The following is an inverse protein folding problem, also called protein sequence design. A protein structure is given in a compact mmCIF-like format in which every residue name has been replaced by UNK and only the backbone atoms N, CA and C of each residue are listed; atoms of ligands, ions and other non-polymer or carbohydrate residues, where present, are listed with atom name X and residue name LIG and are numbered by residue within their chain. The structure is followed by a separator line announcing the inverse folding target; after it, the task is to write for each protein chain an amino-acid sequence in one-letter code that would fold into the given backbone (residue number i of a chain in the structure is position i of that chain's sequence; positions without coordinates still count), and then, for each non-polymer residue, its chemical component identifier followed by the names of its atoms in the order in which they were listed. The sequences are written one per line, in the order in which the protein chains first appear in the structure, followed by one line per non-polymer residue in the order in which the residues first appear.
data_IF_453297819816
#
_entry.id   IF_453297819816
#
_cell.length_a   1.000
_cell.length_b   1.000
_cell.length_c   1.000
_cell.angle_alpha   90.00
_cell.angle_beta   90.00
_cell.angle_gamma   90.00
#
_symmetry.space_group_name_H-M   'P 1'
#
loop_
_entity.id
_entity.type
_entity.pdbx_description
1 polymer ?
#
# COMPACT_ATOMS: atom_id res chain seq x y z
N UNK A 1 -72.61 -92.96 -38.07
CA UNK A 1 -72.28 -92.58 -36.53
C UNK A 1 -70.86 -92.23 -36.49
N UNK A 2 -69.88 -93.38 -37.03
CA UNK A 2 -68.01 -92.84 -37.42
C UNK A 2 -68.08 -91.49 -38.23
N UNK A 3 -68.77 -91.12 -39.26
CA UNK A 3 -68.18 -90.07 -40.06
C UNK A 3 -68.71 -88.64 -38.93
N UNK A 4 -69.85 -88.71 -38.37
CA UNK A 4 -69.92 -87.61 -37.13
C UNK A 4 -68.57 -87.23 -36.49
N UNK A 5 -68.27 -88.36 -35.78
CA UNK A 5 -67.50 -88.10 -34.87
C UNK A 5 -65.99 -87.79 -35.54
N UNK A 6 -65.83 -88.39 -36.78
CA UNK A 6 -64.52 -87.85 -37.21
C UNK A 6 -64.66 -86.44 -37.55
N UNK A 7 -65.77 -85.75 -38.03
CA UNK A 7 -66.17 -84.46 -37.92
C UNK A 7 -66.23 -83.57 -37.07
N UNK A 8 -66.74 -84.28 -35.45
CA UNK A 8 -66.77 -83.70 -34.11
C UNK A 8 -65.09 -83.43 -33.80
N UNK A 9 -64.12 -84.17 -34.07
CA UNK A 9 -62.61 -84.59 -33.51
C UNK A 9 -62.00 -83.79 -34.48
N UNK A 10 -62.26 -83.31 -35.90
CA UNK A 10 -61.50 -82.29 -36.80
C UNK A 10 -62.03 -80.50 -36.44
N UNK A 11 -62.86 -80.53 -35.69
CA UNK A 11 -64.33 -79.38 -35.01
C UNK A 11 -63.17 -79.16 -33.72
N UNK A 12 -62.83 -80.18 -32.80
CA UNK A 12 -62.11 -80.03 -31.75
C UNK A 12 -60.83 -79.49 -31.80
N UNK A 13 -60.10 -80.19 -33.22
CA UNK A 13 -58.70 -80.17 -33.09
C UNK A 13 -58.56 -78.57 -33.94
N UNK A 14 -59.30 -78.09 -35.22
CA UNK A 14 -59.31 -76.85 -35.37
C UNK A 14 -59.49 -75.71 -33.93
N UNK A 15 -60.66 -76.12 -33.17
CA UNK A 15 -60.90 -75.67 -32.12
C UNK A 15 -59.58 -74.95 -31.17
N UNK A 16 -59.14 -76.03 -30.53
CA UNK A 16 -57.77 -76.25 -30.08
C UNK A 16 -56.62 -75.38 -31.05
N UNK A 17 -56.48 -75.87 -31.90
CA UNK A 17 -55.41 -74.65 -32.85
C UNK A 17 -56.00 -73.44 -32.99
N UNK A 18 -57.16 -73.01 -33.37
CA UNK A 18 -57.41 -71.60 -32.80
C UNK A 18 -56.92 -70.81 -31.47
N UNK A 19 -58.04 -71.78 -30.58
CA UNK A 19 -57.11 -71.11 -29.59
C UNK A 19 -55.65 -71.26 -29.01
N UNK A 20 -55.05 -72.20 -29.18
CA UNK A 20 -54.12 -72.16 -28.89
C UNK A 20 -53.14 -70.55 -29.85
N UNK A 21 -53.48 -70.82 -31.12
CA UNK A 21 -52.91 -69.58 -31.57
C UNK A 21 -53.31 -67.82 -31.18
N UNK A 22 -54.67 -67.88 -31.00
CA UNK A 22 -55.23 -66.89 -30.10
C UNK A 22 -54.59 -66.81 -28.88
N UNK A 23 -54.36 -67.49 -27.95
CA UNK A 23 -53.43 -67.89 -26.62
C UNK A 23 -51.91 -67.09 -26.59
N UNK A 24 -51.19 -67.71 -27.96
CA UNK A 24 -50.12 -67.16 -28.49
C UNK A 24 -49.70 -65.84 -28.74
N UNK A 25 -50.53 -65.50 -29.58
CA UNK A 25 -51.23 -64.12 -30.15
C UNK A 25 -51.05 -62.95 -29.06
N UNK A 26 -52.26 -62.92 -27.83
CA UNK A 26 -52.60 -62.83 -27.05
C UNK A 26 -50.81 -62.72 -25.70
N UNK A 27 -49.94 -63.60 -25.62
CA UNK A 27 -49.07 -63.45 -25.19
C UNK A 27 -47.90 -62.81 -25.59
N UNK A 28 -47.62 -62.72 -26.92
CA UNK A 28 -46.95 -61.80 -27.42
C UNK A 28 -47.15 -60.35 -27.62
N UNK A 29 -48.64 -60.16 -27.81
CA UNK A 29 -48.93 -58.82 -27.75
C UNK A 29 -49.01 -58.56 -26.10
N UNK A 30 -49.09 -58.97 -25.05
CA UNK A 30 -48.58 -58.61 -23.93
C UNK A 30 -47.04 -58.38 -23.70
N UNK A 31 -46.49 -59.59 -24.02
CA UNK A 31 -45.05 -59.22 -24.15
C UNK A 31 -44.44 -58.12 -24.87
N UNK A 32 -44.92 -57.93 -26.07
CA UNK A 32 -44.65 -56.53 -26.78
C UNK A 32 -44.78 -55.30 -25.51
N UNK A 33 -46.20 -55.43 -24.81
CA UNK A 33 -46.81 -54.26 -24.41
C UNK A 33 -45.77 -53.99 -23.41
N UNK A 34 -45.62 -55.03 -22.42
CA UNK A 34 -44.55 -55.12 -21.17
C UNK A 34 -43.36 -54.64 -21.80
N UNK A 35 -42.62 -55.03 -22.70
CA UNK A 35 -41.41 -54.33 -23.48
C UNK A 35 -41.55 -52.70 -23.67
N UNK A 36 -42.95 -52.59 -24.28
CA UNK A 36 -43.03 -50.82 -24.72
C UNK A 36 -42.80 -50.12 -23.30
N UNK A 37 -43.69 -50.76 -22.43
CA UNK A 37 -43.75 -50.29 -20.90
C UNK A 37 -42.21 -50.34 -20.30
N UNK A 38 -41.57 -51.22 -20.00
CA UNK A 38 -40.50 -51.65 -19.93
C UNK A 38 -39.50 -50.27 -20.54
N UNK A 39 -39.81 -50.17 -21.67
CA UNK A 39 -38.35 -49.11 -22.39
C UNK A 39 -38.92 -47.83 -22.30
N UNK A 40 -40.47 -47.59 -21.65
CA UNK A 40 -40.46 -45.83 -21.61
C UNK A 40 -40.05 -45.23 -20.51
N UNK A 41 -40.29 -46.67 -19.36
CA UNK A 41 -39.66 -46.50 -17.92
C UNK A 41 -38.10 -46.17 -18.26
N UNK A 42 -37.54 -46.91 -18.36
CA UNK A 42 -36.00 -46.76 -18.72
C UNK A 42 -35.89 -45.76 -19.46
N UNK A 43 -36.26 -45.37 -20.39
CA UNK A 43 -36.10 -43.65 -21.03
C UNK A 43 -36.53 -42.54 -19.82
N UNK A 44 -37.81 -42.64 -19.19
CA UNK A 44 -38.00 -41.55 -18.46
C UNK A 44 -36.88 -42.05 -17.60
N UNK A 45 -36.34 -42.99 -16.59
CA UNK A 45 -35.45 -42.43 -15.51
C UNK A 45 -34.14 -42.04 -15.62
N UNK A 46 -33.93 -42.85 -17.12
CA UNK A 46 -32.15 -42.32 -17.57
C UNK A 46 -32.41 -40.57 -18.16
N UNK A 47 -33.70 -40.19 -18.22
CA UNK A 47 -33.43 -38.84 -19.12
C UNK A 47 -33.58 -38.01 -17.40
N UNK A 48 -34.11 -38.89 -16.06
CA UNK A 48 -34.34 -38.23 -15.20
C UNK A 48 -32.85 -37.69 -14.33
N UNK A 49 -32.36 -38.94 -14.43
CA UNK A 49 -30.76 -38.73 -13.77
C UNK A 49 -30.09 -38.04 -14.57
N UNK A 50 -30.26 -38.05 -15.86
CA UNK A 50 -29.36 -37.11 -16.66
C UNK A 50 -29.45 -35.78 -16.44
N UNK A 51 -30.96 -35.17 -16.09
CA UNK A 51 -31.30 -33.71 -16.24
C UNK A 51 -30.78 -33.48 -14.29
N UNK A 52 -31.27 -34.47 -13.83
CA UNK A 52 -30.63 -34.43 -12.19
C UNK A 52 -29.07 -34.12 -12.15
N UNK A 53 -28.21 -35.11 -13.15
CA UNK A 53 -26.57 -34.47 -13.18
C UNK A 53 -26.51 -33.33 -13.59
N UNK A 54 -26.74 -32.98 -14.82
CA UNK A 54 -26.90 -31.66 -15.43
C UNK A 54 -26.91 -30.49 -14.73
N UNK A 55 -28.07 -30.19 -13.85
CA UNK A 55 -28.58 -29.42 -12.59
C UNK A 55 -27.24 -29.49 -11.77
N UNK A 56 -26.42 -30.76 -10.96
CA UNK A 56 -25.89 -30.88 -10.31
C UNK A 56 -24.53 -30.20 -11.03
N UNK A 57 -24.32 -30.61 -12.35
CA UNK A 57 -22.93 -30.09 -13.18
C UNK A 57 -23.25 -28.42 -13.45
N UNK A 58 -24.09 -28.29 -13.21
CA UNK A 58 -24.72 -26.60 -13.36
C UNK A 58 -24.07 -25.81 -12.19
N UNK A 59 -25.02 -26.38 -11.25
CA UNK A 59 -24.88 -26.05 -9.70
C UNK A 59 -23.01 -25.83 -9.28
N UNK A 60 -22.16 -26.98 -9.66
CA UNK A 60 -20.66 -27.21 -9.60
C UNK A 60 -19.88 -26.36 -9.78
N UNK A 61 -20.93 -25.87 -11.42
CA UNK A 61 -19.89 -24.85 -11.98
C UNK A 61 -19.62 -23.60 -11.71
N UNK A 62 -21.10 -23.09 -11.16
CA UNK A 62 -21.44 -21.79 -10.43
C UNK A 62 -20.77 -21.46 -8.85
N UNK A 63 -20.56 -22.52 -8.26
CA UNK A 63 -19.82 -22.60 -6.83
C UNK A 63 -18.28 -22.63 -7.62
N UNK A 64 -18.23 -23.09 -8.50
CA UNK A 64 -16.57 -22.73 -9.28
C UNK A 64 -16.20 -21.12 -9.36
N UNK A 65 -17.53 -20.30 -10.33
CA UNK A 65 -16.95 -19.05 -10.62
C UNK A 65 -17.70 -18.61 -9.66
N UNK A 66 -18.04 -18.71 -8.37
CA UNK A 66 -18.09 -18.17 -6.89
C UNK A 66 -16.40 -18.23 -6.68
N UNK A 67 -16.12 -19.44 -6.21
CA UNK A 67 -14.57 -19.20 -5.73
C UNK A 67 -13.81 -18.56 -6.43
N UNK A 68 -13.53 -18.80 -7.75
CA UNK A 68 -12.91 -18.26 -8.73
C UNK A 68 -12.93 -16.20 -8.38
N UNK A 69 -14.00 -15.95 -8.32
CA UNK A 69 -14.28 -14.70 -7.88
C UNK A 69 -13.79 -14.10 -6.78
N UNK A 70 -13.96 -14.98 -5.60
CA UNK A 70 -13.32 -14.81 -3.95
C UNK A 70 -11.88 -14.74 -3.93
N UNK A 71 -11.45 -16.35 -4.62
CA UNK A 71 -10.30 -16.02 -5.07
C UNK A 71 -9.17 -14.31 -5.78
N UNK A 72 -10.14 -14.28 -7.10
CA UNK A 72 -9.05 -13.01 -7.34
C UNK A 72 -9.26 -12.11 -6.44
N UNK A 73 -10.70 -11.73 -5.87
CA UNK A 73 -10.68 -10.58 -4.98
C UNK A 73 -9.62 -10.83 -3.84
N UNK A 74 -9.75 -11.75 -3.02
CA UNK A 74 -8.90 -11.81 -1.95
C UNK A 74 -7.14 -12.10 -2.68
N UNK A 75 -7.19 -12.24 -3.55
CA UNK A 75 -5.48 -11.77 -4.17
C UNK A 75 -5.16 -10.34 -4.58
N UNK A 76 -6.65 -9.92 -4.45
CA UNK A 76 -6.24 -8.42 -4.79
C UNK A 76 -6.28 -6.68 -3.59
N UNK A 77 -6.95 -7.93 -2.41
CA UNK A 77 -6.61 -7.58 -1.23
C UNK A 77 -5.14 -7.75 -0.51
N UNK A 78 -4.74 -8.71 -1.35
CA UNK A 78 -3.61 -9.35 -0.33
C UNK A 78 -2.41 -8.58 -1.06
N UNK A 79 -2.55 -8.24 -2.38
CA UNK A 79 -1.45 -7.48 -3.31
C UNK A 79 -1.63 -5.80 -2.64
N UNK A 80 -2.77 -5.59 -2.59
CA UNK A 80 -3.24 -3.86 -2.00
C UNK A 80 -2.32 -3.78 -0.13
N UNK A 81 -2.59 -5.21 0.21
CA UNK A 81 -1.64 -4.73 1.66
C UNK A 81 -0.42 -5.06 2.18
N UNK A 82 0.21 -6.13 0.58
CA UNK A 82 1.69 -5.98 0.60
C UNK A 82 1.97 -4.69 -0.02
N UNK A 83 1.71 -4.02 -0.74
CA UNK A 83 2.12 -2.40 -1.04
C UNK A 83 2.30 -2.01 -0.39
N UNK A 84 1.02 -1.92 0.79
CA UNK A 84 1.05 -1.00 1.45
C UNK A 84 1.82 -1.13 2.72
N UNK A 85 2.38 -2.22 2.92
CA UNK A 85 3.53 -2.65 4.17
C UNK A 85 5.08 -2.49 3.61
N UNK A 86 5.25 -2.03 2.37
CA UNK A 86 6.16 -2.22 1.70
C UNK A 86 6.59 -0.37 1.84
N UNK A 87 5.61 0.30 1.55
CA UNK A 87 4.97 1.84 1.37
C UNK A 87 5.53 2.49 3.05
N UNK A 88 5.20 1.07 4.34
CA UNK A 88 5.18 1.48 5.06
C UNK A 88 6.52 1.35 5.69
N UNK A 89 7.33 0.24 5.20
CA UNK A 89 8.64 0.21 5.95
C UNK A 89 9.50 1.02 4.94
N UNK A 90 9.26 1.56 3.71
CA UNK A 90 10.50 2.56 3.45
C UNK A 90 10.48 3.98 4.16
N UNK A 91 8.84 4.46 4.20
CA UNK A 91 8.67 5.31 5.16
C UNK A 91 9.12 5.46 6.46
N UNK A 92 8.95 4.46 7.48
CA UNK A 92 10.00 3.65 8.84
C UNK A 92 11.23 3.97 8.68
N UNK A 93 11.86 3.41 7.26
CA UNK A 93 13.37 3.43 7.34
C UNK A 93 14.18 4.60 7.11
N UNK A 94 13.36 5.74 6.13
CA UNK A 94 13.36 7.27 6.19
C UNK A 94 13.42 7.83 7.49
N UNK A 95 12.11 7.85 8.22
CA UNK A 95 12.25 8.30 9.48
C UNK A 95 13.40 8.21 9.98
N UNK A 96 13.61 6.90 10.07
CA UNK A 96 15.03 6.30 11.12
C UNK A 96 16.34 7.30 10.72
N UNK A 97 16.60 7.16 9.37
CA UNK A 97 17.60 7.30 8.59
C UNK A 97 17.79 9.11 9.21
N UNK A 98 16.72 9.55 9.12
CA UNK A 98 16.06 11.12 9.38
C UNK A 98 16.13 11.85 10.52
N UNK A 99 15.69 11.19 11.20
CA UNK A 99 15.86 11.16 12.71
C UNK A 99 17.12 11.12 13.67
N UNK A 100 17.47 9.83 13.03
CA UNK A 100 18.68 9.31 14.20
C UNK A 100 19.76 9.21 13.50
N UNK A 101 20.03 9.66 12.04
CA UNK A 101 21.93 9.72 11.78
C UNK A 101 22.29 8.61 11.59
N UNK A 102 21.92 7.55 10.71
CA UNK A 102 22.69 6.13 11.19
C UNK A 102 23.53 6.54 9.90
N UNK A 103 24.91 6.68 10.40
CA UNK A 103 26.22 7.12 9.46
C UNK A 103 26.44 6.22 8.16
N UNK A 104 25.80 5.15 7.74
CA UNK A 104 25.94 4.61 6.58
C UNK A 104 24.48 4.12 5.67
N UNK A 105 23.79 5.12 6.02
CA UNK A 105 22.26 4.83 5.16
C UNK A 105 22.14 6.03 4.26
N UNK A 106 22.31 6.36 2.71
CA UNK A 106 22.29 7.66 2.60
C UNK A 106 20.61 7.59 1.56
N UNK A 107 20.00 8.81 2.62
CA UNK A 107 19.05 9.71 2.32
C UNK A 107 18.50 9.57 1.18
N UNK A 108 19.41 9.43 0.24
CA UNK A 108 18.76 9.52 -1.97
C UNK A 108 18.28 8.14 -1.66
N UNK A 109 19.07 7.10 -1.56
CA UNK A 109 18.52 5.80 -1.62
C UNK A 109 17.47 5.46 -1.22
N UNK A 110 16.78 5.37 -0.14
CA UNK A 110 15.98 5.14 0.17
C UNK A 110 14.87 6.44 0.16
N UNK A 111 14.78 7.52 -0.65
CA UNK A 111 13.85 8.62 -1.24
C UNK A 111 13.31 8.25 -2.50
N UNK A 112 14.75 7.63 -2.99
CA UNK A 112 14.24 7.18 -4.56
C UNK A 112 13.39 5.66 -4.67
N UNK A 113 13.86 4.88 -3.49
CA UNK A 113 13.02 3.73 -3.60
C UNK A 113 11.61 4.07 -2.66
N UNK A 114 11.30 5.23 -2.11
CA UNK A 114 10.11 5.68 -1.71
C UNK A 114 9.06 6.11 -3.04
N UNK A 115 10.50 7.10 -3.54
CA UNK A 115 9.29 7.78 -4.33
C UNK A 115 8.99 6.20 -5.89
N UNK A 116 10.00 5.21 -6.24
CA UNK A 116 9.33 4.28 -6.68
C UNK A 116 7.95 3.33 -6.59
N UNK A 117 8.28 3.03 -4.83
CA UNK A 117 7.11 2.73 -4.38
C UNK A 117 5.81 3.07 -4.82
N UNK A 118 5.54 4.76 -4.16
CA UNK A 118 4.03 5.19 -4.35
C UNK A 118 3.98 5.58 -5.91
N UNK A 119 5.34 5.81 -6.61
CA UNK A 119 4.97 5.94 -7.91
C UNK A 119 4.27 4.59 -8.65
N UNK A 120 4.41 3.54 -8.53
CA UNK A 120 4.28 2.16 -9.32
C UNK A 120 2.80 2.27 -8.50
N UNK A 121 2.40 2.61 -7.23
CA UNK A 121 1.21 2.39 -6.51
C UNK A 121 0.32 3.70 -7.37
N UNK A 122 0.66 4.30 -7.73
CA UNK A 122 -0.35 5.58 -8.63
C UNK A 122 -0.34 5.06 -9.61
N UNK A 123 0.76 4.49 -10.24
CA UNK A 123 -0.11 3.92 -11.74
C UNK A 123 -0.73 2.94 -11.75
N UNK A 124 -0.78 1.87 -10.39
CA UNK A 124 -1.76 1.05 -10.84
C UNK A 124 -3.10 1.46 -10.50
N UNK A 125 -3.37 2.58 -9.37
CA UNK A 125 -3.96 3.27 -9.20
C UNK A 125 -5.05 3.62 -11.03
N UNK A 126 -4.34 4.34 -11.25
CA UNK A 126 -4.61 4.58 -12.75
C UNK A 126 -5.09 3.56 -13.66
N UNK A 127 -4.56 2.21 -14.00
CA UNK A 127 -5.29 1.31 -14.51
C UNK A 127 -6.76 0.75 -13.43
N UNK A 128 -7.39 1.65 -12.75
CA UNK A 128 -8.69 0.90 -12.12
C UNK A 128 -7.91 -0.19 -10.84
N UNK A 129 -7.04 -0.43 -10.40
CA UNK A 129 -6.44 -1.60 -9.55
C UNK A 129 -6.06 -1.42 -8.22
N UNK A 130 -5.70 0.48 -7.96
CA UNK A 130 -4.82 0.21 -6.70
C UNK A 130 -5.38 1.67 -6.16
N UNK A 131 -4.74 2.05 -5.31
CA UNK A 131 -5.15 3.56 -4.13
C UNK A 131 -4.31 4.64 -4.58
N UNK A 132 -4.85 5.72 -4.37
CA UNK A 132 -4.30 7.09 -5.07
C UNK A 132 -2.92 7.41 -4.08
N UNK A 133 -1.87 7.72 -5.05
CA UNK A 133 -0.87 8.10 -4.06
C UNK A 133 -0.61 9.33 -4.85
N UNK A 134 -1.61 9.93 -5.49
CA UNK A 134 -0.79 11.10 -6.34
C UNK A 134 -0.22 12.70 -5.38
N UNK A 135 -1.00 12.87 -4.26
CA UNK A 135 -0.28 13.82 -3.31
C UNK A 135 1.50 13.73 -3.03
N UNK A 136 1.58 12.05 -2.71
CA UNK A 136 2.39 11.38 -2.14
C UNK A 136 3.54 12.06 -3.38
N UNK A 137 3.58 10.98 -4.48
CA UNK A 137 4.08 11.63 -5.60
C UNK A 137 4.24 13.21 -5.89
N UNK A 138 3.47 13.41 -6.07
CA UNK A 138 3.97 15.22 -6.01
C UNK A 138 4.72 15.92 -4.95
N UNK A 139 4.12 15.15 -3.70
CA UNK A 139 5.47 15.58 -2.68
C UNK A 139 6.73 15.57 -2.52
N UNK A 140 7.09 14.36 -2.95
CA UNK A 140 8.36 13.50 -2.55
C UNK A 140 9.29 14.26 -3.88
N UNK A 141 8.49 14.07 -5.13
CA UNK A 141 8.75 14.92 -6.51
C UNK A 141 9.32 16.15 -6.03
N UNK A 142 8.86 17.07 -5.18
CA UNK A 142 9.03 18.52 -5.01
C UNK A 142 10.23 19.11 -3.99
N UNK A 143 10.53 17.79 -3.25
CA UNK A 143 11.41 17.44 -2.34
C UNK A 143 12.93 16.83 -3.17
N UNK A 144 13.27 16.03 -4.02
CA UNK A 144 14.23 15.94 -4.53
C UNK A 144 14.54 16.89 -5.34
N UNK A 145 13.70 17.86 -6.17
CA UNK A 145 14.25 18.94 -6.98
C UNK A 145 15.32 19.84 -6.09
N UNK A 146 14.92 20.02 -4.43
CA UNK A 146 15.59 21.01 -3.60
C UNK A 146 17.00 19.96 -3.46
N UNK A 147 17.00 18.37 -3.36
CA UNK A 147 17.86 18.23 -2.03
C UNK A 147 19.28 17.66 -3.41
N UNK A 148 18.60 17.47 -4.90
CA UNK A 148 19.87 17.12 -5.86
C UNK A 148 21.15 17.46 -5.55
N UNK A 149 21.28 18.74 -5.27
CA UNK A 149 22.60 19.60 -4.90
C UNK A 149 23.66 18.92 -4.14
N UNK A 150 22.77 19.04 -2.75
CA UNK A 150 23.63 18.76 -1.87
C UNK A 150 23.05 18.02 -0.56
N UNK A 151 21.99 16.89 -0.94
CA UNK A 151 22.07 15.78 0.00
C UNK A 151 21.25 16.53 0.99
N UNK A 152 20.47 15.49 1.84
CA UNK A 152 19.59 15.84 2.99
C UNK A 152 20.43 15.50 4.51
N UNK A 153 20.43 16.75 4.95
CA UNK A 153 21.10 16.77 6.71
C UNK A 153 20.34 16.07 7.40
N UNK A 154 20.59 14.87 8.02
CA UNK A 154 20.39 14.28 9.19
C UNK A 154 20.07 15.37 10.67
N UNK A 155 18.53 14.96 11.45
CA UNK A 155 18.50 15.54 12.32
C UNK A 155 20.43 16.03 13.17
N UNK A 156 20.76 14.92 13.59
CA UNK A 156 22.19 14.77 14.58
C UNK A 156 23.07 15.68 13.66
N UNK A 157 23.31 15.56 12.40
CA UNK A 157 24.29 16.17 11.44
C UNK A 157 24.18 17.90 11.40
N UNK A 158 22.34 18.56 11.23
CA UNK A 158 22.22 19.78 11.52
C UNK A 158 22.53 20.37 13.07
N UNK A 159 22.65 19.51 14.09
CA UNK A 159 22.72 19.78 15.30
C UNK A 159 24.33 19.76 15.61
N UNK A 160 24.87 19.38 14.95
CA UNK A 160 26.70 18.99 15.11
C UNK A 160 26.99 20.07 14.41
N UNK A 161 26.71 20.41 13.03
CA UNK A 161 27.33 21.37 12.28
C UNK A 161 26.41 22.67 12.93
N UNK A 162 24.76 23.20 13.67
CA UNK A 162 24.79 24.36 14.44
C UNK A 162 25.90 24.95 15.43
N UNK A 163 26.27 23.72 15.88
CA UNK A 163 27.76 24.15 17.04
C UNK A 163 28.49 25.13 16.42
N UNK A 164 29.23 24.55 15.52
CA UNK A 164 30.03 25.32 14.66
C UNK A 164 29.36 26.66 13.89
N UNK A 165 28.22 26.97 14.05
CA UNK A 165 27.75 28.19 13.05
C UNK A 165 27.34 29.08 14.00
N UNK A 166 27.00 28.69 15.46
CA UNK A 166 27.01 29.32 16.73
C UNK A 166 28.35 29.83 16.91
N UNK A 167 29.51 29.39 17.46
CA UNK A 167 30.73 29.81 17.54
C UNK A 167 31.05 30.92 16.38
N UNK A 168 31.09 30.82 15.61
CA UNK A 168 31.08 31.59 14.12
C UNK A 168 30.62 32.83 14.02
N UNK A 169 29.09 32.70 14.54
CA UNK A 169 28.02 33.99 14.65
C UNK A 169 28.68 34.69 16.01
N UNK A 170 29.21 33.93 17.06
CA UNK A 170 29.66 34.64 17.95
C UNK A 170 30.94 35.33 17.77
N UNK A 171 31.75 34.85 17.42
CA UNK A 171 32.93 35.69 16.59
C UNK A 171 32.61 36.81 16.01
N UNK A 172 31.98 37.02 15.02
CA UNK A 172 31.55 37.44 14.29
C UNK A 172 30.43 39.04 14.83
N UNK A 173 29.78 38.37 15.70
CA UNK A 173 28.75 39.53 16.65
C UNK A 173 29.37 40.31 17.87
N UNK A 174 31.18 40.22 17.49
CA UNK A 174 31.53 41.19 18.39
C UNK A 174 32.59 41.96 17.03
N UNK A 175 32.90 41.75 16.02
CA UNK A 175 33.39 42.78 15.11
C UNK A 175 32.38 43.94 14.70
N UNK A 176 32.81 44.72 14.89
CA UNK A 176 31.95 46.45 14.72
C UNK A 176 32.06 46.53 13.05
N UNK A 177 31.12 46.79 12.19
CA UNK A 177 30.93 46.79 10.83
C UNK A 177 31.79 47.89 10.31
N UNK A 178 32.86 48.81 11.18
CA UNK A 178 33.96 49.83 10.32
C UNK A 178 35.55 49.96 11.37
N UNK A 179 35.63 48.28 11.52
CA UNK A 179 36.83 48.22 12.40
C UNK A 179 37.56 47.45 11.61
N UNK A 180 38.68 48.11 11.07
CA UNK A 180 39.86 47.57 10.52
C UNK A 180 40.72 46.27 11.03
N UNK A 181 42.39 45.62 10.78
CA UNK A 181 42.63 44.54 11.26
C UNK A 181 43.06 44.42 13.16
N UNK A 182 42.38 45.74 13.33
CA UNK A 182 42.29 45.78 15.47
C UNK A 182 41.23 45.21 15.68
N UNK A 183 40.40 45.51 15.01
CA UNK A 183 39.07 44.84 15.27
C UNK A 183 38.74 43.07 15.66
N UNK A 184 39.57 42.59 14.93
CA UNK A 184 39.43 41.46 15.40
C UNK A 184 40.50 40.66 16.37
N UNK A 185 41.40 41.33 17.26
CA UNK A 185 42.09 40.93 18.07
C UNK A 185 41.09 41.38 19.49
N UNK A 186 40.43 42.58 19.37
CA UNK A 186 39.46 42.64 20.34
C UNK A 186 38.15 42.78 20.50
N UNK A 187 37.66 41.62 19.38
CA UNK A 187 36.44 40.47 19.04
C UNK A 187 36.75 38.86 20.41
N UNK A 188 38.04 38.37 19.94
CA UNK A 188 38.64 37.38 20.67
C UNK A 188 38.52 37.66 22.06
N UNK A 189 38.88 38.62 22.58
CA UNK A 189 39.16 38.78 24.01
C UNK A 189 37.53 39.09 24.85
N UNK A 190 36.57 40.00 23.85
CA UNK A 190 35.29 40.41 24.45
C UNK A 190 34.74 38.92 24.08
N UNK A 191 34.85 38.27 23.39
CA UNK A 191 34.04 36.80 23.30
C UNK A 191 34.22 36.04 24.63
N UNK A 192 35.45 35.95 25.50
CA UNK A 192 35.49 35.12 26.37
C UNK A 192 34.89 35.70 27.25
N UNK A 193 34.05 37.02 27.46
CA UNK A 193 33.95 38.01 28.90
C UNK A 193 32.45 37.91 29.07
N UNK A 194 31.95 37.42 27.34
CA UNK A 194 30.19 37.36 27.20
C UNK A 194 30.19 36.33 28.21
N UNK A 195 28.89 36.71 29.14
CA UNK A 195 28.17 35.51 30.04
C UNK A 195 27.43 34.56 28.88
N UNK A 196 27.37 33.70 28.27
CA UNK A 196 27.24 32.56 27.87
C UNK A 196 25.48 32.24 28.47
N UNK A 197 24.37 32.81 27.89
CA UNK A 197 23.05 32.33 28.36
C UNK A 197 23.14 30.80 27.72
N UNK A 198 22.08 30.31 28.45
CA UNK A 198 21.68 28.82 28.23
C UNK A 198 20.40 28.64 28.34
N UNK A 199 19.61 27.62 27.33
CA UNK A 199 18.09 27.52 28.19
C UNK A 199 17.28 28.49 27.35
N UNK A 200 15.97 28.58 27.61
CA UNK A 200 14.63 29.37 27.24
C UNK A 200 14.91 31.39 27.88
N UNK A 201 15.60 31.53 27.59
CA UNK A 201 16.33 32.61 27.83
C UNK A 201 15.71 33.90 27.52
N UNK A 202 14.53 35.36 28.11
CA UNK A 202 13.75 36.00 26.99
C UNK A 202 15.32 37.32 26.39
N UNK A 203 14.33 37.54 25.48
CA UNK A 203 14.98 38.97 24.89
C UNK A 203 15.67 38.48 23.39
N UNK A 204 15.79 39.46 22.25
CA UNK A 204 16.19 39.77 21.15
C UNK A 204 17.24 39.36 20.64
N UNK A 205 18.24 39.81 21.67
CA UNK A 205 19.74 39.41 21.26
C UNK A 205 19.92 38.38 20.83
N UNK A 206 21.16 38.22 19.91
CA UNK A 206 22.32 37.19 19.28
C UNK A 206 22.19 35.86 20.21
N UNK A 207 22.61 36.21 21.17
CA UNK A 207 23.15 35.17 22.25
C UNK A 207 22.16 34.47 23.02
N UNK A 208 20.57 35.17 23.34
CA UNK A 208 19.05 35.00 23.70
C UNK A 208 18.32 33.61 22.65
N UNK A 209 18.33 34.08 21.24
CA UNK A 209 18.38 33.47 20.18
C UNK A 209 19.25 31.75 19.72
N UNK A 210 20.58 32.30 19.59
CA UNK A 210 21.36 30.95 19.85
C UNK A 210 21.24 30.21 21.22
N UNK A 211 21.01 30.28 22.43
CA UNK A 211 20.44 29.85 23.16
C UNK A 211 19.05 29.31 23.20
N UNK A 212 17.91 29.71 22.80
CA UNK A 212 16.78 28.93 22.50
C UNK A 212 17.07 28.37 21.50
N UNK A 213 17.41 28.52 19.92
CA UNK A 213 17.88 27.61 19.20
C UNK A 213 18.48 25.90 19.47
N UNK A 214 19.83 26.47 20.29
CA UNK A 214 20.12 25.30 20.85
C UNK A 214 19.71 24.38 21.81
N UNK A 215 18.68 25.36 22.56
CA UNK A 215 17.35 24.09 23.51
C UNK A 215 16.43 23.72 22.33
N UNK A 216 16.01 24.27 21.78
CA UNK A 216 14.88 23.53 20.68
C UNK A 216 15.71 22.35 19.70
N UNK A 217 17.03 22.57 19.05
CA UNK A 217 17.79 21.68 18.92
C UNK A 217 18.37 20.19 19.95
N UNK A 218 18.14 20.08 20.91
CA UNK A 218 18.15 19.33 21.80
C UNK A 218 17.20 18.79 22.12
N UNK A 219 15.96 19.18 22.02
CA UNK A 219 14.55 18.66 22.24
C UNK A 219 13.92 17.94 21.03
N UNK A 220 15.10 18.21 20.16
CA UNK A 220 14.56 17.54 18.33
C UNK A 220 13.68 18.30 17.92
N UNK A 221 13.46 19.59 18.13
CA UNK A 221 12.31 20.50 17.63
C UNK A 221 12.81 21.44 16.88
N UNK A 222 13.43 20.51 15.33
CA UNK A 222 13.70 21.69 14.09
C UNK A 222 13.13 22.67 13.83
N UNK A 223 11.59 22.53 14.04
CA UNK A 223 10.72 23.92 13.33
C UNK A 223 11.15 25.21 14.25
N UNK A 224 11.26 24.92 15.35
CA UNK A 224 11.35 26.19 16.54
C UNK A 224 12.71 26.76 16.53
N UNK A 225 13.64 25.52 16.30
CA UNK A 225 14.93 26.14 16.36
C UNK A 225 14.99 27.08 14.80
N UNK A 226 14.58 26.31 13.88
CA UNK A 226 14.94 27.19 12.52
C UNK A 226 14.07 28.61 12.66
N UNK A 227 12.94 28.52 13.41
CA UNK A 227 12.13 29.81 13.24
C UNK A 227 13.23 30.93 14.52
N UNK A 228 13.21 30.44 15.37
CA UNK A 228 14.61 31.15 16.48
C UNK A 228 15.73 32.09 15.69
N UNK A 229 16.70 31.22 14.71
CA UNK A 229 17.61 31.41 13.91
C UNK A 229 17.46 32.68 12.88
N UNK A 230 16.03 32.19 12.54
CA UNK A 230 15.58 33.27 11.42
C UNK A 230 15.95 34.34 11.98
N UNK A 231 15.53 34.84 13.19
CA UNK A 231 15.04 36.45 13.77
C UNK A 231 16.69 36.89 13.64
N UNK A 232 17.60 35.83 13.62
CA UNK A 232 19.31 37.15 13.49
C UNK A 232 19.30 37.66 12.12
N UNK A 233 19.57 38.72 12.40
CA UNK A 233 19.75 39.88 11.25
C UNK A 233 21.65 40.11 11.00
N UNK A 234 21.56 41.06 10.11
CA UNK A 234 23.05 41.47 9.67
C UNK A 234 23.93 40.46 9.39
N UNK A 235 25.24 40.37 9.92
CA UNK A 235 26.12 39.07 9.54
C UNK A 235 25.62 37.99 9.92
N UNK A 236 25.63 37.97 11.30
CA UNK A 236 24.89 36.78 11.86
C UNK A 236 24.06 36.04 11.13
N UNK A 237 22.92 36.54 10.22
CA UNK A 237 22.14 35.79 9.58
C UNK A 237 22.84 35.42 8.59
N UNK A 238 23.66 36.15 7.78
CA UNK A 238 24.74 35.70 6.81
C UNK A 238 25.60 34.16 7.08
N UNK A 239 25.94 34.15 8.10
CA UNK A 239 26.60 33.19 8.00
C UNK A 239 26.12 31.98 8.85
N UNK A 240 24.46 32.21 9.26
CA UNK A 240 23.88 31.24 9.58
C UNK A 240 23.02 30.66 8.17
N UNK A 241 22.95 31.27 6.86
CA UNK A 241 21.91 31.08 5.81
C UNK A 241 22.33 29.47 5.43
N UNK A 242 23.41 29.26 5.14
CA UNK A 242 23.73 27.58 4.49
C UNK A 242 22.84 26.78 5.99
N UNK A 243 23.03 26.91 6.94
CA UNK A 243 22.42 26.03 8.19
C UNK A 243 20.62 26.06 7.95
N UNK A 244 20.14 27.49 7.78
CA UNK A 244 18.73 27.64 7.43
C UNK A 244 18.24 26.69 6.72
N UNK A 245 19.18 26.71 5.33
CA UNK A 245 18.60 26.34 4.36
C UNK A 245 18.66 24.51 4.05
N UNK A 246 19.76 23.96 4.39
CA UNK A 246 19.49 22.79 5.08
C UNK A 246 18.42 22.10 6.02
N UNK A 247 18.04 23.01 7.10
CA UNK A 247 17.12 23.04 7.91
C UNK A 247 15.95 22.72 7.30
N UNK A 248 15.40 24.14 6.17
CA UNK A 248 14.43 23.71 5.77
C UNK A 248 13.90 22.57 4.95
N UNK A 249 15.44 22.38 3.81
CA UNK A 249 15.24 21.00 3.03
C UNK A 249 14.97 19.94 3.98
N UNK A 250 15.36 19.74 5.08
CA UNK A 250 15.61 18.33 6.39
C UNK A 250 13.59 18.51 6.31
N UNK A 251 12.64 19.78 6.96
CA UNK A 251 11.93 20.14 7.17
C UNK A 251 10.83 19.53 6.20
N UNK A 252 11.07 20.04 4.80
CA UNK A 252 10.37 19.24 3.28
C UNK A 252 10.08 18.31 3.65
N UNK A 253 11.32 17.25 3.76
CA UNK A 253 11.36 16.07 3.08
C UNK A 253 10.43 15.35 4.82
N UNK A 254 10.34 16.00 5.85
CA UNK A 254 9.46 15.85 7.04
C UNK A 254 8.15 15.83 6.46
N UNK A 255 7.52 16.99 5.51
CA UNK A 255 6.20 17.40 5.20
C UNK A 255 6.04 16.35 4.27
N UNK A 256 6.82 15.57 3.54
CA UNK A 256 6.52 15.40 2.61
C UNK A 256 6.55 13.33 2.84
N UNK A 257 7.36 13.10 3.78
CA UNK A 257 6.85 12.09 4.64
C UNK A 257 5.56 11.82 5.43
N UNK A 258 5.21 12.94 5.89
CA UNK A 258 3.79 12.90 6.65
C UNK A 258 2.71 12.99 5.37
N UNK A 259 2.82 13.75 4.50
CA UNK A 259 1.50 13.40 3.09
C UNK A 259 1.66 12.17 2.86
N UNK A 260 2.81 10.83 2.68
CA UNK A 260 3.11 9.85 2.30
C UNK A 260 2.12 8.77 3.56
N UNK A 261 2.14 9.33 4.46
CA UNK A 261 2.15 8.68 5.95
C UNK A 261 0.06 8.60 5.55
N UNK A 262 -0.47 9.96 5.01
CA UNK A 262 -1.60 10.21 5.38
C UNK A 262 -2.69 9.54 4.37
N UNK A 263 -1.82 9.83 3.22
CA UNK A 263 -2.39 8.94 2.04
C UNK A 263 -2.19 7.62 2.11
N UNK A 264 -1.37 6.94 2.79
CA UNK A 264 -1.35 5.26 2.79
C UNK A 264 -2.47 4.93 4.27
N UNK A 265 -2.14 5.75 5.18
CA UNK A 265 -3.61 5.55 6.15
C UNK A 265 -4.70 5.59 5.68
N UNK A 266 -5.35 6.83 4.97
CA UNK A 266 -6.24 6.98 4.12
C UNK A 266 -6.87 5.34 3.17
N UNK A 267 -5.55 5.14 2.21
CA UNK A 267 -5.91 4.21 1.61
C UNK A 267 -6.05 2.75 2.04
N UNK A 268 -5.32 2.61 3.69
CA UNK A 268 -5.44 1.20 4.04
C UNK A 268 -6.94 1.26 5.03
N UNK A 269 -7.69 2.21 5.10
CA UNK A 269 -9.22 2.70 5.88
C UNK A 269 -9.62 2.32 4.66
N UNK A 270 -9.77 2.39 3.50
CA UNK A 270 -10.48 2.09 2.34
C UNK A 270 -10.49 0.54 2.00
N UNK A 271 -9.55 -0.05 2.49
CA UNK A 271 -9.57 -1.81 2.30
C UNK A 271 -10.72 -2.37 2.93
N UNK A 272 -11.22 -3.33 2.39
CA UNK A 272 -12.14 -3.80 2.29
C UNK A 272 -12.45 -5.12 3.41
#
# INVERSE_FOLDING_TARGET
AQEYHDKLAGEKQNWRQSYQNQLGAALESQRGALYRQFNRLIRFRVDQERGGRLANLEQVQDLLKELEGISRSMAGVLRAQTEAAHINQALLAMRQVVDQGVDQHPVDLELVTLQRLTRDAAEASRSGTGHDYQASVAALASVQDQVADEGIQTLPALRNRFRLVREQIRRTALVPEDGGMLSHTLSMALSKLMFKKQGLVGGEDTEAILARTEYYLDQGDLDSATRELNQLTGWSKQVSRDWLEAARQHLGLKQALQVVETELMMNQLALP
#
